data_IF_251756422348
#
_entry.id   IF_251756422348
#
_cell.length_a   1.000
_cell.length_b   1.000
_cell.length_c   1.000
_cell.angle_alpha   90.00
_cell.angle_beta   90.00
_cell.angle_gamma   90.00
#
_symmetry.space_group_name_H-M   'P 1'
#
loop_
_entity.id
_entity.type
_entity.pdbx_description
1 polymer ?
#
# COMPACT_ATOMS: atom_id res chain seq x y z
N UNK A 1 48.48 -26.87 29.04
CA UNK A 1 47.36 -26.95 28.53
C UNK A 1 46.57 -28.14 28.77
N UNK A 2 45.27 -28.13 29.81
CA UNK A 2 45.08 -28.91 30.28
C UNK A 2 43.47 -29.00 29.20
N UNK A 3 43.55 -30.53 28.78
CA UNK A 3 42.60 -30.96 27.73
C UNK A 3 41.29 -31.27 28.24
N UNK A 4 40.71 -30.31 28.11
CA UNK A 4 38.69 -30.27 28.50
C UNK A 4 38.38 -31.90 27.59
N UNK A 5 38.02 -33.03 29.02
CA UNK A 5 37.80 -34.31 28.42
C UNK A 5 36.11 -33.82 28.33
N UNK A 6 35.95 -33.90 26.62
CA UNK A 6 34.44 -34.56 26.59
C UNK A 6 33.68 -35.26 27.12
N UNK A 7 32.60 -35.36 27.68
CA UNK A 7 31.78 -36.43 28.50
C UNK A 7 30.91 -37.04 27.32
N UNK A 8 30.99 -38.41 27.02
CA UNK A 8 29.99 -38.48 25.99
C UNK A 8 28.71 -38.30 26.40
N UNK A 9 27.16 -38.52 25.44
CA UNK A 9 26.02 -38.32 25.93
C UNK A 9 25.44 -39.27 26.62
N UNK A 10 24.70 -39.27 28.24
CA UNK A 10 24.23 -40.26 29.06
C UNK A 10 23.21 -40.77 28.13
N UNK A 11 22.45 -40.68 26.64
CA UNK A 11 21.32 -41.38 25.93
C UNK A 11 21.90 -40.82 24.76
N UNK A 12 21.55 -41.31 23.82
CA UNK A 12 21.76 -41.30 22.43
C UNK A 12 20.29 -40.99 22.01
N UNK A 13 19.77 -39.47 21.18
CA UNK A 13 18.34 -39.64 20.39
C UNK A 13 17.81 -40.57 19.32
N UNK A 14 17.12 -41.09 19.91
CA UNK A 14 16.75 -42.57 19.45
C UNK A 14 16.33 -42.28 17.68
N UNK A 15 17.26 -42.58 16.80
CA UNK A 15 16.86 -41.94 15.11
C UNK A 15 15.48 -42.34 15.20
N UNK A 16 15.30 -40.94 13.69
CA UNK A 16 14.16 -40.77 13.73
C UNK A 16 13.41 -41.98 12.80
N UNK A 17 12.58 -42.84 13.11
CA UNK A 17 12.36 -43.42 12.13
C UNK A 17 10.76 -42.91 11.34
N UNK A 18 10.69 -42.80 10.24
CA UNK A 18 10.02 -42.07 9.30
C UNK A 18 8.45 -42.77 9.01
N UNK A 19 8.51 -43.71 9.93
CA UNK A 19 7.28 -44.28 10.12
C UNK A 19 6.15 -43.68 11.12
N UNK A 20 6.69 -42.65 11.89
CA UNK A 20 6.19 -41.56 12.76
C UNK A 20 6.12 -40.48 12.27
N UNK A 21 6.28 -40.05 10.93
CA UNK A 21 6.10 -39.10 10.16
C UNK A 21 4.69 -38.23 10.55
N UNK A 22 4.68 -37.54 11.01
CA UNK A 22 3.72 -36.83 11.61
C UNK A 22 3.64 -35.59 10.79
N UNK A 23 2.32 -35.68 9.63
CA UNK A 23 2.07 -34.80 8.84
C UNK A 23 1.96 -33.25 9.84
N UNK A 24 3.01 -32.34 9.32
CA UNK A 24 2.75 -30.95 10.45
C UNK A 24 1.45 -30.21 9.45
N UNK A 25 0.61 -29.91 9.80
CA UNK A 25 -0.57 -28.78 8.91
C UNK A 25 0.06 -27.40 9.46
N UNK A 26 1.14 -26.77 9.83
CA UNK A 26 1.23 -25.82 10.12
C UNK A 26 0.35 -24.45 9.89
N UNK A 27 0.24 -24.80 8.32
CA UNK A 27 -0.58 -23.27 7.44
C UNK A 27 -1.89 -23.52 7.20
N UNK A 28 -2.72 -25.13 8.21
CA UNK A 28 -3.97 -24.78 7.73
C UNK A 28 -4.73 -24.00 9.32
N UNK A 29 -5.27 -23.95 9.06
CA UNK A 29 -6.21 -23.62 9.89
C UNK A 29 -7.25 -24.36 10.60
N UNK A 30 -7.44 -25.01 11.88
CA UNK A 30 -7.80 -25.55 13.14
C UNK A 30 -8.89 -25.94 12.62
N UNK A 31 -10.17 -25.02 12.25
CA UNK A 31 -11.35 -25.14 11.89
C UNK A 31 -11.68 -24.64 9.66
N UNK A 32 -12.22 -25.45 9.07
CA UNK A 32 -12.44 -25.80 8.09
C UNK A 32 -12.98 -24.00 7.64
N UNK A 33 -12.13 -22.86 7.40
CA UNK A 33 -12.91 -21.66 7.19
C UNK A 33 -13.91 -21.84 5.46
N UNK A 34 -14.76 -21.71 5.83
CA UNK A 34 -15.36 -21.99 4.34
C UNK A 34 -15.46 -20.13 3.46
N UNK A 35 -15.24 -19.65 2.42
CA UNK A 35 -15.64 -19.13 1.97
C UNK A 35 -16.47 -19.19 0.69
N UNK A 36 -17.67 -18.09 0.92
CA UNK A 36 -18.49 -17.68 0.24
C UNK A 36 -18.12 -17.33 -1.08
N UNK A 37 -18.22 -17.77 -2.52
CA UNK A 37 -18.12 -17.16 -3.39
C UNK A 37 -17.55 -15.62 -3.75
N UNK A 38 -18.04 -14.99 -3.19
CA UNK A 38 -18.50 -13.30 -2.69
C UNK A 38 -16.70 -13.18 -2.27
N UNK A 39 -15.99 -13.84 -0.86
CA UNK A 39 -15.30 -13.85 0.11
C UNK A 39 -13.75 -14.22 -0.75
N UNK A 40 -14.15 -15.56 -1.86
CA UNK A 40 -13.32 -15.69 -2.93
C UNK A 40 -12.61 -14.84 -4.01
N UNK A 41 -13.82 -13.50 -4.26
CA UNK A 41 -14.07 -12.72 -5.28
C UNK A 41 -12.92 -12.10 -4.60
N UNK A 42 -13.15 -11.48 -3.39
CA UNK A 42 -12.35 -10.38 -2.16
C UNK A 42 -10.70 -10.81 -2.15
N UNK A 43 -10.78 -12.10 -1.80
CA UNK A 43 -9.15 -12.76 -1.49
C UNK A 43 -8.88 -12.70 -2.80
N UNK A 44 -9.11 -13.38 -3.84
CA UNK A 44 -8.66 -12.86 -5.06
C UNK A 44 -8.08 -11.82 -5.57
N UNK A 45 -8.78 -10.45 -5.21
CA UNK A 45 -8.89 -9.33 -5.85
C UNK A 45 -7.42 -8.87 -5.03
N UNK A 46 -7.42 -9.14 -3.84
CA UNK A 46 -6.31 -8.92 -2.56
C UNK A 46 -4.83 -9.77 -2.71
N UNK A 47 -5.17 -11.05 -3.68
CA UNK A 47 -3.45 -11.64 -3.69
C UNK A 47 -3.52 -11.29 -5.45
N UNK A 48 -4.10 -10.76 -6.43
CA UNK A 48 -3.90 -10.15 -7.64
C UNK A 48 -3.13 -9.03 -7.19
N UNK A 49 -3.32 -8.21 -6.21
CA UNK A 49 -3.39 -6.73 -6.37
C UNK A 49 -1.27 -7.04 -5.61
N UNK A 50 -1.54 -7.66 -4.68
CA UNK A 50 0.15 -8.53 -4.33
C UNK A 50 0.96 -8.82 -4.96
N UNK A 51 0.14 -9.50 -6.07
CA UNK A 51 1.01 -10.24 -7.36
C UNK A 51 1.74 -9.34 -8.09
N UNK A 52 1.00 -8.39 -8.74
CA UNK A 52 1.26 -6.79 -9.78
C UNK A 52 2.01 -6.33 -8.98
N UNK A 53 1.68 -5.68 -7.86
CA UNK A 53 2.86 -5.28 -7.57
C UNK A 53 4.47 -5.79 -6.82
N UNK A 54 4.28 -7.38 -6.84
CA UNK A 54 5.54 -7.86 -6.94
C UNK A 54 6.07 -7.93 -8.37
N UNK A 55 5.25 -8.20 -9.45
CA UNK A 55 5.79 -8.00 -10.94
C UNK A 55 6.01 -6.79 -11.22
N UNK A 56 5.41 -5.59 -10.91
CA UNK A 56 6.07 -4.49 -11.26
C UNK A 56 7.28 -3.84 -10.28
N UNK A 57 7.06 -4.19 -9.37
CA UNK A 57 9.03 -3.94 -8.50
C UNK A 57 10.07 -4.99 -9.36
N UNK A 58 9.81 -6.40 -9.82
CA UNK A 58 10.65 -7.13 -10.44
C UNK A 58 11.30 -6.65 -12.00
N UNK A 59 10.19 -6.03 -12.56
CA UNK A 59 10.59 -5.46 -13.59
C UNK A 59 11.17 -3.86 -13.85
N UNK A 60 10.72 -3.52 -12.69
CA UNK A 60 11.74 -2.26 -12.15
C UNK A 60 12.94 -2.52 -12.55
N UNK A 61 13.47 -3.97 -11.60
CA UNK A 61 15.08 -4.14 -10.70
C UNK A 61 15.03 -4.54 -12.24
N UNK A 62 14.54 -5.20 -13.32
CA UNK A 62 15.31 -5.74 -14.95
C UNK A 62 15.80 -4.53 -15.46
N UNK A 63 14.67 -3.42 -15.72
CA UNK A 63 14.91 -2.22 -16.33
C UNK A 63 16.70 -1.22 -15.52
N UNK A 64 16.60 -1.37 -14.00
CA UNK A 64 18.17 -1.12 -13.74
C UNK A 64 19.32 -1.56 -14.10
N UNK A 65 19.02 -3.21 -13.91
CA UNK A 65 19.52 -4.23 -14.72
C UNK A 65 20.43 -4.09 -16.07
N UNK A 66 19.47 -4.00 -16.68
CA UNK A 66 19.80 -3.77 -18.16
C UNK A 66 20.21 -2.24 -18.73
N UNK A 67 20.11 -1.24 -17.23
CA UNK A 67 20.79 0.40 -17.75
C UNK A 67 22.14 0.11 -17.18
N UNK A 68 22.34 -1.26 -16.52
CA UNK A 68 23.48 -1.26 -16.10
C UNK A 68 24.92 -2.46 -16.68
N UNK A 69 24.43 -2.41 -17.87
CA UNK A 69 24.19 -3.58 -19.03
C UNK A 69 24.77 -5.12 -18.29
N UNK A 70 23.79 -5.55 -17.38
CA UNK A 70 23.83 -6.85 -16.80
C UNK A 70 22.63 -7.27 -17.63
N UNK A 71 22.62 -8.72 -17.58
CA UNK A 71 21.74 -9.64 -18.13
C UNK A 71 20.16 -9.42 -16.73
N UNK A 72 19.00 -8.91 -17.36
CA UNK A 72 18.25 -9.52 -16.38
C UNK A 72 17.88 -11.00 -15.55
N UNK A 73 18.02 -11.13 -14.38
CA UNK A 73 17.85 -12.09 -13.70
C UNK A 73 16.63 -12.21 -12.58
N UNK A 74 15.41 -12.70 -12.50
CA UNK A 74 15.02 -13.00 -11.46
C UNK A 74 15.38 -12.89 -10.30
N UNK A 75 14.72 -12.23 -9.58
CA UNK A 75 14.99 -12.51 -7.81
C UNK A 75 14.63 -13.69 -7.33
N UNK A 76 14.95 -14.25 -6.51
CA UNK A 76 15.09 -15.39 -5.40
C UNK A 76 14.09 -15.27 -4.66
N UNK A 77 14.10 -13.73 -3.99
CA UNK A 77 12.67 -13.23 -3.25
C UNK A 77 11.54 -13.19 -4.27
N UNK A 78 11.51 -12.71 -5.66
CA UNK A 78 10.63 -12.82 -6.00
C UNK A 78 9.79 -14.03 -6.88
N UNK A 79 10.73 -14.77 -6.79
CA UNK A 79 10.14 -16.23 -7.43
C UNK A 79 9.53 -17.11 -5.90
N UNK A 80 10.17 -16.92 -5.01
CA UNK A 80 9.54 -17.49 -3.58
C UNK A 80 8.10 -16.67 -3.55
N UNK A 81 8.35 -15.68 -3.54
CA UNK A 81 6.87 -14.17 -2.90
C UNK A 81 5.72 -14.93 -4.03
N UNK A 82 5.92 -14.65 -5.00
CA UNK A 82 5.38 -14.89 -6.15
C UNK A 82 4.59 -16.44 -6.11
N UNK A 83 5.33 -17.57 -5.78
CA UNK A 83 4.71 -18.94 -5.61
C UNK A 83 4.01 -19.27 -4.71
N UNK A 84 4.14 -18.37 -3.23
CA UNK A 84 3.23 -18.43 -2.04
C UNK A 84 2.52 -17.89 -2.40
N UNK A 85 1.79 -16.57 -3.47
CA UNK A 85 0.79 -16.18 -3.56
C UNK A 85 -0.03 -16.94 -4.27
N UNK A 86 1.01 -17.10 -5.75
CA UNK A 86 -0.07 -18.20 -6.38
C UNK A 86 -0.48 -19.66 -6.00
N UNK A 87 0.23 -20.02 -5.03
CA UNK A 87 -0.42 -21.58 -4.40
C UNK A 87 -1.44 -20.81 -3.45
N UNK A 88 -1.41 -19.76 -2.64
CA UNK A 88 -2.51 -19.13 -2.03
C UNK A 88 -3.66 -18.94 -2.84
N UNK A 89 -3.99 -18.47 -3.77
CA UNK A 89 -4.58 -18.73 -4.85
C UNK A 89 -5.58 -19.74 -5.45
N UNK A 90 -4.42 -20.20 -5.54
CA UNK A 90 -5.26 -22.01 -5.66
C UNK A 90 -5.96 -22.60 -4.16
N UNK A 91 -5.35 -22.34 -3.40
CA UNK A 91 -6.01 -22.88 -1.91
C UNK A 91 -7.75 -22.18 -1.80
N UNK A 92 -7.63 -20.74 -2.73
CA UNK A 92 -8.33 -20.00 -1.96
C UNK A 92 -9.72 -20.74 -3.17
N UNK A 93 -9.24 -20.87 -4.44
CA UNK A 93 -10.36 -21.49 -5.32
C UNK A 93 -10.56 -22.94 -4.96
N UNK A 94 -9.95 -23.11 -3.94
CA UNK A 94 -10.51 -24.77 -3.18
C UNK A 94 -12.21 -24.32 -2.44
N UNK A 95 -12.48 -23.55 -2.16
CA UNK A 95 -13.99 -22.96 -1.90
C UNK A 95 -14.94 -23.03 -2.65
N UNK A 96 -14.33 -22.96 -3.89
CA UNK A 96 -15.41 -22.90 -4.99
C UNK A 96 -16.48 -24.47 -4.90
N UNK A 97 -17.58 -23.78 -5.51
CA UNK A 97 -17.99 -25.06 -5.89
C UNK A 97 -17.58 -26.40 -7.26
N UNK A 98 -17.76 -27.45 -7.17
CA UNK A 98 -17.40 -28.60 -8.10
C UNK A 98 -17.75 -28.38 -9.03
N UNK A 99 -17.56 -28.41 -10.67
CA UNK A 99 -15.86 -28.45 -10.78
C UNK A 99 -14.95 -27.14 -10.61
N UNK A 100 -13.80 -27.31 -9.91
CA UNK A 100 -13.25 -25.99 -9.37
C UNK A 100 -12.57 -25.68 -10.96
N UNK A 101 -12.36 -24.55 -11.71
CA UNK A 101 -12.28 -23.78 -12.77
C UNK A 101 -10.63 -23.75 -12.71
N UNK A 102 -10.13 -23.85 -13.91
CA UNK A 102 -8.55 -23.13 -13.76
C UNK A 102 -8.50 -21.86 -13.22
N UNK A 103 -7.09 -21.38 -12.88
CA UNK A 103 -7.08 -19.95 -12.12
C UNK A 103 -7.24 -19.19 -13.31
N UNK A 104 -6.87 -19.24 -14.53
CA UNK A 104 -6.98 -18.42 -15.81
C UNK A 104 -8.27 -17.85 -15.86
N UNK A 105 -8.83 -18.77 -16.35
CA UNK A 105 -10.82 -18.94 -16.55
C UNK A 105 -11.07 -18.70 -15.29
N UNK A 106 -10.88 -18.62 -14.18
CA UNK A 106 -11.51 -17.91 -12.98
C UNK A 106 -11.63 -16.32 -13.24
N UNK A 107 -9.69 -16.17 -13.05
CA UNK A 107 -9.89 -14.68 -13.06
C UNK A 107 -10.49 -13.69 -14.33
N UNK A 108 -10.34 -14.40 -15.37
CA UNK A 108 -11.08 -14.31 -16.78
C UNK A 108 -12.36 -13.58 -16.46
N UNK A 109 -13.43 -15.00 -15.80
CA UNK A 109 -15.08 -14.75 -15.94
C UNK A 109 -14.90 -14.59 -14.41
N UNK A 110 -14.75 -13.50 -13.79
CA UNK A 110 -14.53 -12.37 -13.12
C UNK A 110 -14.30 -11.37 -13.02
N UNK A 111 -13.44 -11.41 -14.64
CA UNK A 111 -13.15 -9.71 -14.97
C UNK A 111 -11.93 -9.43 -13.80
N UNK A 112 -10.93 -9.90 -13.44
CA UNK A 112 -10.07 -10.06 -12.45
C UNK A 112 -9.01 -9.86 -13.70
N UNK A 113 -8.59 -10.62 -15.06
CA UNK A 113 -7.67 -10.43 -15.83
C UNK A 113 -7.59 -9.27 -16.82
N UNK A 114 -8.99 -8.74 -16.50
CA UNK A 114 -8.89 -7.06 -16.91
C UNK A 114 -8.23 -6.29 -16.01
N UNK A 115 -8.16 -6.29 -14.67
CA UNK A 115 -8.06 -5.51 -13.76
C UNK A 115 -6.55 -5.53 -13.56
N UNK A 116 -5.94 -6.76 -13.65
CA UNK A 116 -4.61 -7.51 -13.24
C UNK A 116 -3.55 -7.90 -14.67
N UNK A 117 -3.79 -7.48 -15.90
CA UNK A 117 -3.16 -8.50 -16.66
C UNK A 117 -1.75 -8.67 -17.12
N UNK A 118 -1.18 -8.00 -16.05
CA UNK A 118 0.27 -8.35 -15.80
C UNK A 118 0.05 -9.45 -14.98
N UNK A 119 -0.89 -9.94 -13.93
CA UNK A 119 -1.27 -11.27 -12.98
C UNK A 119 -1.29 -12.44 -14.41
N UNK A 120 -2.25 -12.10 -15.18
CA UNK A 120 -2.78 -13.14 -15.86
C UNK A 120 -1.68 -13.40 -17.19
N UNK A 121 -0.85 -12.61 -17.55
CA UNK A 121 0.16 -12.77 -18.73
C UNK A 121 1.38 -13.38 -17.79
N UNK A 122 1.62 -13.27 -15.99
CA UNK A 122 2.57 -13.83 -15.55
C UNK A 122 1.95 -15.38 -15.05
N UNK A 123 0.48 -15.75 -14.85
CA UNK A 123 0.29 -17.00 -14.63
C UNK A 123 0.34 -17.57 -15.75
N UNK A 124 -0.11 -17.13 -16.87
CA UNK A 124 0.19 -18.01 -18.54
C UNK A 124 1.40 -18.37 -18.62
N UNK A 125 2.40 -17.46 -18.66
CA UNK A 125 3.71 -17.62 -18.77
C UNK A 125 4.97 -17.69 -18.02
N UNK A 126 5.01 -17.87 -16.93
CA UNK A 126 5.61 -18.11 -15.51
C UNK A 126 6.67 -17.11 -15.79
N UNK A 127 6.56 -15.74 -16.19
CA UNK A 127 7.68 -14.52 -16.63
C UNK A 127 7.39 -13.27 -16.16
N UNK A 128 7.73 -12.02 -15.48
CA UNK A 128 7.25 -11.19 -14.84
C UNK A 128 7.29 -9.90 -16.20
N UNK A 129 6.30 -9.34 -16.60
CA UNK A 129 6.73 -8.18 -17.73
C UNK A 129 6.13 -7.16 -17.84
N UNK A 130 6.76 -5.92 -18.63
CA UNK A 130 6.43 -5.19 -18.65
C UNK A 130 4.85 -4.87 -19.74
N UNK A 131 4.18 -3.73 -19.23
CA UNK A 131 3.19 -3.48 -20.03
C UNK A 131 3.16 -2.66 -20.97
N UNK A 132 3.22 -2.89 -22.51
CA UNK A 132 3.01 -2.27 -23.30
C UNK A 132 1.96 -1.06 -23.33
N UNK A 133 0.35 -1.46 -22.23
CA UNK A 133 -0.74 -0.50 -22.17
C UNK A 133 -1.18 -0.16 -20.81
N UNK A 134 -1.03 1.08 -20.39
CA UNK A 134 -1.67 1.05 -19.22
C UNK A 134 -2.47 0.21 -18.08
N UNK A 135 -1.92 -0.78 -17.54
CA UNK A 135 -3.43 -1.27 -16.93
C UNK A 135 -4.58 -0.57 -16.10
N UNK A 136 -5.48 -0.99 -16.19
CA UNK A 136 -6.75 -0.46 -15.38
C UNK A 136 -6.78 -0.14 -13.68
N UNK A 137 -5.33 -0.80 -12.94
CA UNK A 137 -5.19 -0.47 -11.65
C UNK A 137 -3.89 0.02 -11.24
N UNK A 138 -3.45 0.83 -12.53
CA UNK A 138 -2.33 1.07 -12.21
C UNK A 138 -2.38 2.71 -11.25
N UNK A 139 -2.59 3.46 -11.32
CA UNK A 139 -3.05 4.57 -10.44
C UNK A 139 -3.41 4.18 -8.76
N UNK A 140 -4.26 3.06 -8.43
CA UNK A 140 -5.11 2.39 -7.93
C UNK A 140 -4.24 2.97 -6.12
N UNK A 141 -2.83 2.09 -6.17
CA UNK A 141 -2.39 2.63 -4.78
C UNK A 141 -1.73 3.90 -4.76
N UNK A 142 -0.68 4.48 -5.72
CA UNK A 142 -0.30 6.04 -5.52
C UNK A 142 -1.69 6.41 -5.33
N UNK A 143 -2.71 6.86 -5.92
CA UNK A 143 -4.33 7.49 -5.63
C UNK A 143 -4.38 7.48 -4.08
N UNK A 144 -4.57 6.14 -3.79
CA UNK A 144 -4.97 5.71 -2.22
C UNK A 144 -3.36 6.43 -1.27
N UNK A 145 -2.91 6.30 -1.58
CA UNK A 145 -1.31 6.75 -1.05
C UNK A 145 -1.81 8.14 -0.41
N UNK A 146 -1.86 9.11 -1.96
CA UNK A 146 -1.91 10.50 -1.58
C UNK A 146 -2.98 11.13 -0.79
N UNK A 147 -4.39 10.31 -0.85
CA UNK A 147 -5.44 10.77 -0.41
C UNK A 147 -4.80 10.62 1.03
N UNK A 148 -4.16 9.06 1.56
CA UNK A 148 -4.61 8.89 3.05
C UNK A 148 -3.05 10.05 3.44
N UNK A 149 -2.17 10.25 2.44
CA UNK A 149 -0.76 11.05 3.24
C UNK A 149 -1.34 12.41 3.74
N UNK A 150 -2.56 12.90 2.66
CA UNK A 150 -3.24 13.96 2.90
C UNK A 150 -4.02 14.33 4.34
N UNK A 151 -4.72 13.32 4.76
CA UNK A 151 -5.45 13.03 5.89
C UNK A 151 -4.51 12.88 6.86
N UNK A 152 -3.46 11.75 6.88
CA UNK A 152 -2.73 12.18 8.39
C UNK A 152 -1.84 12.84 8.14
N UNK A 153 -1.51 13.78 7.39
CA UNK A 153 -0.77 15.31 7.45
C UNK A 153 -1.49 16.69 8.06
N UNK A 154 -3.15 16.24 7.40
CA UNK A 154 -4.02 17.28 8.03
C UNK A 154 -3.89 16.84 9.85
N UNK A 155 -4.43 15.65 10.00
CA UNK A 155 -4.17 15.61 11.36
C UNK A 155 -3.44 15.80 12.40
N UNK A 156 -2.15 15.38 11.99
CA UNK A 156 -1.11 15.71 12.69
C UNK A 156 -0.57 17.23 12.47
N UNK A 157 -0.82 18.24 11.83
CA UNK A 157 -0.88 19.75 11.73
C UNK A 157 -1.94 20.14 12.86
N UNK A 158 -3.69 20.01 12.70
CA UNK A 158 -4.49 20.25 13.28
C UNK A 158 -3.75 20.90 14.86
N UNK A 159 -3.43 18.71 14.88
CA UNK A 159 -3.13 18.24 16.66
C UNK A 159 -1.60 19.28 17.42
N UNK A 160 -1.07 19.35 16.07
CA UNK A 160 0.49 20.26 16.33
C UNK A 160 0.17 21.77 16.47
N UNK A 161 -1.01 21.92 16.27
CA UNK A 161 -1.38 23.44 16.28
C UNK A 161 -1.53 23.80 17.47
N UNK A 162 -2.64 22.96 17.74
CA UNK A 162 -3.29 22.97 19.45
C UNK A 162 -2.56 22.58 20.51
N UNK A 163 -1.32 22.01 20.30
CA UNK A 163 -1.13 21.07 21.47
C UNK A 163 0.68 21.73 21.32
N UNK A 164 1.41 22.12 20.49
CA UNK A 164 2.83 22.35 20.13
C UNK A 164 2.95 23.55 21.34
N UNK A 165 3.75 23.47 21.87
CA UNK A 165 4.33 24.96 22.81
C UNK A 165 5.35 25.53 21.83
N UNK A 166 5.85 25.02 20.87
CA UNK A 166 6.37 26.12 19.75
C UNK A 166 6.06 25.18 18.57
N UNK A 167 5.44 26.75 17.17
CA UNK A 167 5.08 26.60 15.92
C UNK A 167 6.26 26.55 15.01
N UNK A 168 7.46 26.34 15.47
CA UNK A 168 8.71 26.83 14.49
C UNK A 168 8.68 25.64 13.18
N UNK A 169 7.95 24.74 13.14
CA UNK A 169 7.87 23.55 12.34
C UNK A 169 6.38 23.47 11.40
N UNK A 170 5.62 25.12 11.88
CA UNK A 170 4.57 24.30 11.42
C UNK A 170 4.39 24.91 9.81
N UNK A 171 5.16 26.16 9.57
CA UNK A 171 5.33 26.51 8.04
C UNK A 171 5.53 24.96 6.83
N UNK A 172 6.96 24.57 7.29
CA UNK A 172 7.21 23.48 6.70
C UNK A 172 6.05 22.30 6.56
N UNK A 173 5.45 21.38 7.75
CA UNK A 173 4.21 20.98 7.94
C UNK A 173 3.59 21.26 6.49
N UNK A 174 2.63 22.67 6.74
CA UNK A 174 2.16 23.13 5.67
C UNK A 174 2.44 23.11 4.49
N UNK A 175 3.75 23.38 4.18
CA UNK A 175 4.25 23.09 2.88
C UNK A 175 4.19 21.57 2.64
N UNK A 176 4.63 21.08 3.28
CA UNK A 176 3.80 19.01 2.33
C UNK A 176 2.78 19.36 1.97
N UNK A 177 1.73 19.49 2.78
CA UNK A 177 0.41 19.39 2.95
C UNK A 177 0.07 20.04 1.70
N UNK A 178 0.68 21.40 1.12
CA UNK A 178 0.69 22.01 -0.24
C UNK A 178 1.03 20.98 -0.93
N UNK A 179 2.10 20.55 -1.22
CA UNK A 179 3.12 19.48 -2.36
C UNK A 179 1.53 17.99 -2.71
N UNK A 180 0.94 17.65 -1.50
CA UNK A 180 0.34 16.70 -1.59
C UNK A 180 -1.26 17.23 -2.22
N UNK A 181 -1.61 18.31 -1.89
CA UNK A 181 -2.71 18.72 -2.68
C UNK A 181 -2.65 19.17 -4.02
N UNK A 182 -1.09 19.74 -4.57
CA UNK A 182 -1.04 20.42 -5.60
C UNK A 182 -0.76 18.95 -6.88
N UNK A 183 -0.38 17.73 -6.22
CA UNK A 183 -0.46 16.34 -6.88
C UNK A 183 -1.46 16.38 -7.21
N UNK A 184 -2.49 16.62 -6.85
CA UNK A 184 -4.35 16.36 -7.47
C UNK A 184 -4.29 17.34 -8.46
N UNK A 185 -5.34 16.70 -9.42
CA UNK A 185 -5.51 17.65 -10.65
C UNK A 185 -7.17 17.30 -11.13
N UNK A 186 -7.34 18.81 -11.40
CA UNK A 186 -9.26 18.97 -11.68
C UNK A 186 -9.69 18.95 -10.51
N UNK A 187 -9.53 18.76 -9.57
CA UNK A 187 -10.12 18.27 -7.85
C UNK A 187 -10.99 19.83 -7.30
N UNK A 188 -12.08 20.39 -7.57
CA UNK A 188 -12.61 21.61 -7.32
C UNK A 188 -12.05 22.11 -6.16
N UNK A 189 -12.70 21.49 -5.03
CA UNK A 189 -12.29 21.59 -3.65
C UNK A 189 -10.87 21.79 -2.95
N UNK A 190 -10.38 20.97 -3.79
CA UNK A 190 -8.85 20.84 -3.17
C UNK A 190 -7.96 21.93 -3.80
N UNK A 191 -8.63 22.35 -4.92
CA UNK A 191 -7.79 23.31 -5.91
C UNK A 191 -8.05 25.08 -4.91
N UNK A 192 -9.07 24.74 -4.04
CA UNK A 192 -9.82 26.40 -3.58
C UNK A 192 -8.77 26.29 -2.51
N UNK A 193 -8.34 25.17 -1.44
CA UNK A 193 -7.53 25.22 -0.87
C UNK A 193 -6.33 25.47 -0.83
N UNK A 194 -5.59 25.01 -1.92
CA UNK A 194 -4.72 25.11 -2.04
C UNK A 194 -4.29 26.99 -2.81
N UNK A 195 -5.04 27.36 -3.12
CA UNK A 195 -4.79 28.82 -3.18
C UNK A 195 -5.05 29.90 -2.24
N UNK A 196 -6.12 29.15 -0.90
CA UNK A 196 -6.10 29.74 0.37
C UNK A 196 -4.43 29.65 0.99
N UNK A 197 -3.99 28.58 0.96
CA UNK A 197 -2.94 28.46 1.83
C UNK A 197 -1.70 29.07 0.98
N UNK A 198 -2.06 28.97 -0.68
CA UNK A 198 -0.61 29.93 -1.60
C UNK A 198 -0.56 31.74 -0.97
N UNK A 199 -1.68 32.33 -0.51
CA UNK A 199 -2.05 33.57 -0.22
C UNK A 199 -1.82 34.02 0.94
N UNK A 200 -1.66 33.12 2.43
CA UNK A 200 -1.56 33.09 3.64
C UNK A 200 -0.10 32.81 4.17
N UNK A 201 0.37 32.25 2.87
CA UNK A 201 1.85 31.35 3.43
C UNK A 201 3.01 32.10 3.60
N UNK A 202 3.15 33.34 3.17
CA UNK A 202 4.44 34.09 3.31
C UNK A 202 3.95 35.01 4.31
N UNK A 203 3.03 35.61 4.56
CA UNK A 203 2.48 35.90 6.11
C UNK A 203 3.12 35.33 7.28
N UNK A 204 1.96 33.77 6.81
CA UNK A 204 2.71 33.30 7.95
C UNK A 204 3.73 32.85 8.47
N UNK A 205 4.51 32.29 7.47
CA UNK A 205 6.09 32.14 7.61
C UNK A 205 6.96 33.35 8.39
N UNK A 206 6.22 34.97 8.21
CA UNK A 206 7.00 36.02 8.65
C UNK A 206 6.40 35.79 10.02
N UNK A 207 5.49 35.30 10.56
CA UNK A 207 4.81 35.98 12.16
C UNK A 207 5.39 34.81 12.70
N UNK A 208 6.42 33.73 12.16
CA UNK A 208 7.05 33.07 12.89
C UNK A 208 8.71 33.50 13.16
N UNK A 209 8.95 34.41 12.52
CA UNK A 209 10.17 34.83 12.91
C UNK A 209 10.72 35.39 13.92
N UNK A 210 11.35 34.71 14.95
CA UNK A 210 11.81 36.11 16.22
C UNK A 210 12.97 36.17 15.99
N UNK A 211 13.46 37.33 16.76
CA UNK A 211 14.19 38.08 16.81
C UNK A 211 15.56 37.63 17.16
N UNK A 212 16.44 37.90 16.81
CA UNK A 212 18.03 36.91 16.75
C UNK A 212 18.59 37.35 18.72
N UNK A 213 17.99 36.14 19.32
CA UNK A 213 18.54 36.27 20.83
C UNK A 213 17.94 36.13 21.70
N UNK A 214 16.44 36.06 21.04
CA UNK A 214 15.02 35.90 21.84
C UNK A 214 15.25 34.40 22.52
N UNK A 215 14.90 34.05 23.52
CA UNK A 215 14.76 33.11 24.25
C UNK A 215 13.49 31.97 23.81
N UNK A 216 12.20 33.18 23.33
CA UNK A 216 10.92 32.78 23.45
C UNK A 216 10.64 32.01 22.30
N UNK A 217 10.11 30.62 21.97
CA UNK A 217 9.87 30.05 21.05
C UNK A 217 8.59 30.30 20.24
N UNK A 218 8.76 29.76 18.95
CA UNK A 218 7.91 30.96 18.14
C UNK A 218 6.51 30.06 18.50
N UNK A 219 5.62 31.00 18.34
CA UNK A 219 4.20 31.08 18.56
C UNK A 219 3.43 31.34 17.40
N UNK A 220 2.12 31.13 17.08
CA UNK A 220 1.70 31.23 15.77
C UNK A 220 0.32 32.55 16.45
N UNK A 221 -0.02 33.88 16.07
CA UNK A 221 -0.87 34.41 16.21
C UNK A 221 -2.19 33.49 16.17
N UNK A 222 -3.47 33.73 16.90
CA UNK A 222 -4.59 32.67 17.31
C UNK A 222 -5.04 32.91 16.02
N UNK A 223 -5.07 33.91 14.71
CA UNK A 223 -5.77 33.91 13.67
C UNK A 223 -4.96 33.00 12.63
N UNK A 224 -3.93 32.77 12.91
CA UNK A 224 -3.18 31.45 12.33
C UNK A 224 -3.55 30.33 12.47
N UNK A 225 -3.53 29.83 13.71
CA UNK A 225 -4.28 29.13 14.54
C UNK A 225 -5.47 28.67 14.04
N UNK A 226 -6.26 29.58 14.13
CA UNK A 226 -7.70 29.30 13.49
C UNK A 226 -7.51 28.59 11.88
N UNK A 227 -7.41 29.45 11.02
CA UNK A 227 -7.14 29.51 9.63
C UNK A 227 -6.74 27.86 9.52
N UNK A 228 -5.05 27.76 9.87
CA UNK A 228 -4.68 26.46 9.64
C UNK A 228 -5.76 25.20 10.13
N UNK A 229 -5.99 25.15 11.17
CA UNK A 229 -7.77 24.88 11.70
C UNK A 229 -8.60 24.77 10.81
N UNK A 230 -9.04 25.75 10.35
CA UNK A 230 -10.22 25.27 9.39
C UNK A 230 -9.93 24.91 7.64
N UNK A 231 -8.63 25.09 7.34
CA UNK A 231 -7.80 24.52 6.38
C UNK A 231 -7.83 22.80 6.51
N UNK A 232 -7.01 22.50 7.71
CA UNK A 232 -6.93 20.68 8.05
C UNK A 232 -8.17 20.39 8.20
N UNK A 233 -9.48 20.84 8.86
CA UNK A 233 -10.58 20.72 8.71
C UNK A 233 -11.21 20.48 6.99
N UNK A 234 -11.18 21.54 6.39
CA UNK A 234 -11.76 21.15 5.23
C UNK A 234 -11.12 20.31 4.33
N UNK A 235 -9.47 19.98 4.85
CA UNK A 235 -9.15 19.11 3.87
C UNK A 235 -9.66 17.81 3.91
N UNK A 236 -9.48 17.35 5.31
CA UNK A 236 -10.37 16.22 6.22
C UNK A 236 -11.49 15.58 5.80
N UNK A 237 -12.43 16.94 5.74
CA UNK A 237 -13.55 16.61 5.44
C UNK A 237 -13.98 16.46 3.83
N UNK A 238 -12.91 17.10 2.97
CA UNK A 238 -13.59 16.87 1.69
C UNK A 238 -12.66 15.09 1.25
N UNK A 239 -11.57 14.84 1.73
CA UNK A 239 -11.14 13.43 1.52
C UNK A 239 -12.09 13.14 2.45
N UNK A 240 -12.50 12.77 3.14
CA UNK A 240 -13.70 11.92 4.14
C UNK A 240 -14.75 11.66 3.37
N UNK A 241 -14.83 12.43 2.71
CA UNK A 241 -16.37 12.62 2.08
C UNK A 241 -16.50 12.40 0.90
N UNK A 242 -15.20 11.44 0.26
CA UNK A 242 -14.71 10.64 -1.21
C UNK A 242 -15.55 11.50 -1.88
N UNK A 243 -16.31 12.21 -2.85
CA UNK A 243 -16.50 13.05 -3.99
C UNK A 243 -16.34 11.74 -5.07
N UNK A 244 -16.90 12.42 -6.02
CA UNK A 244 -16.99 11.34 -7.32
C UNK A 244 -15.43 11.78 -8.02
N UNK A 245 -14.68 13.05 -7.86
CA UNK A 245 -13.28 13.81 -8.31
C UNK A 245 -12.44 13.16 -7.78
N UNK A 246 -12.69 12.46 -6.37
CA UNK A 246 -11.74 11.90 -6.24
C UNK A 246 -11.81 10.57 -5.76
N UNK A 247 -12.31 9.76 -6.25
CA UNK A 247 -12.97 8.46 -6.46
C UNK A 247 -12.97 8.07 -8.22
N UNK A 248 -12.71 8.52 -8.87
CA UNK A 248 -12.88 8.61 -10.38
C UNK A 248 -11.13 7.51 -10.52
N UNK A 249 -10.43 7.71 -9.97
CA UNK A 249 -9.03 6.66 -9.87
C UNK A 249 -9.25 5.12 -9.44
N UNK A 250 -10.05 5.55 -8.25
CA UNK A 250 -10.85 4.05 -7.86
C UNK A 250 -11.73 3.25 -8.23
N UNK A 251 -12.07 3.58 -9.61
CA UNK A 251 -13.59 3.34 -10.37
C UNK A 251 -13.78 2.03 -10.46
N UNK A 252 -12.39 1.40 -11.18
CA UNK A 252 -12.24 -0.04 -11.95
C UNK A 252 -12.70 -0.95 -10.30
N UNK A 253 -11.82 -0.68 -8.94
CA UNK A 253 -11.88 -2.05 -7.50
C UNK A 253 -13.33 -1.41 -7.38
N UNK A 254 -13.53 -0.10 -7.29
CA UNK A 254 -15.23 -0.16 -7.05
C UNK A 254 -16.67 -0.86 -7.87
N UNK A 255 -16.08 -0.81 -8.69
CA UNK A 255 -16.90 -1.40 -9.73
C UNK A 255 -16.65 -3.23 -9.56
N UNK A 256 -15.53 -3.27 -9.18
CA UNK A 256 -15.44 -5.21 -9.16
C UNK A 256 -15.90 -5.64 -7.68
N UNK A 257 -15.62 -4.71 -6.52
CA UNK A 257 -16.39 -4.77 -5.32
C UNK A 257 -17.69 -4.71 -5.47
N UNK A 258 -18.44 -3.92 -6.10
CA UNK A 258 -19.81 -3.83 -6.23
C UNK A 258 -20.18 -5.25 -7.24
N UNK A 259 -19.89 -5.99 -8.08
CA UNK A 259 -20.09 -7.07 -8.77
C UNK A 259 -20.09 -7.69 -7.82
N UNK A 260 -19.57 -8.17 -6.22
CA UNK A 260 -19.28 -9.12 -5.55
C UNK A 260 -20.65 -9.13 -4.77
N UNK A 261 -21.27 -7.98 -4.43
CA UNK A 261 -22.65 -7.66 -3.76
C UNK A 261 -23.98 -8.29 -4.57
#
# INVERSE_FOLDING_TARGET
>A
MAAVSTTEPLCQPCAYDAKFKVEIYMKKPLMPLHLSSEQVGMEMLCLCSQLDLLIRAQVHQFQEQLRQDTSPVESDSFQRQGAEIIDRMYLCMEHLPKPVPQLEDYLDAVGLSALFPRVEVFIIHGSPVDMLERPAMEDYFPHIGKLNQLLVLSQQLEDDVKHLGSHKYIAHQLSVIYQVLSSFKGILPLSILKRDIEANFKQLKLSLVTEEGSKLEPQLPAHYVNWILDVTHSVISSVSSLPEELTEALSPAMAFISSLT
#
